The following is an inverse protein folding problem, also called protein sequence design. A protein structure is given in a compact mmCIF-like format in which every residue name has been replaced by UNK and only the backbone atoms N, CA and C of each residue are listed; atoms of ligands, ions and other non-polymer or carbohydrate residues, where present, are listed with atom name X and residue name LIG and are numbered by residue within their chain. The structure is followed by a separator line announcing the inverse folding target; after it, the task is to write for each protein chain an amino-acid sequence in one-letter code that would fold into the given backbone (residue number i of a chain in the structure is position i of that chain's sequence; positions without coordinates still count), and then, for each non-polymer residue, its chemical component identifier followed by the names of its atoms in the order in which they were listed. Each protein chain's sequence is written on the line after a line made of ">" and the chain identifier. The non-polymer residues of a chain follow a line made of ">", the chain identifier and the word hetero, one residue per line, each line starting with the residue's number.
data_IF_502178280576
#
_entry.id   IF_502178280576
#
_cell.length_a   1.000
_cell.length_b   1.000
_cell.length_c   1.000
_cell.angle_alpha   90.00
_cell.angle_beta   90.00
_cell.angle_gamma   90.00
#
_symmetry.space_group_name_H-M   'P 1'
#
loop_
_entity.id
_entity.type
_entity.pdbx_description
1 polymer ?
#
# COMPACT_ATOMS: atom_id res chain seq x y z
N UNK A 1 -12.95 1.95 -3.06
CA UNK A 1 -11.57 0.75 -2.15
C UNK A 1 -12.64 -0.69 -2.59
N UNK A 2 -11.33 -1.14 -3.65
CA UNK A 2 -11.70 -2.99 -3.90
C UNK A 2 -10.94 -3.08 -2.70
N UNK A 3 -11.74 -4.64 -1.90
CA UNK A 3 -10.57 -5.64 -1.27
C UNK A 3 -10.67 -7.49 -1.06
N UNK A 4 -10.53 -7.79 -0.76
CA UNK A 4 -10.16 -9.16 -0.59
C UNK A 4 -11.12 -10.16 0.52
N UNK A 5 -11.10 -8.74 1.82
CA UNK A 5 -11.54 -9.04 3.32
C UNK A 5 -12.42 -7.91 3.66
N UNK A 6 -13.32 -8.56 4.70
CA UNK A 6 -14.14 -7.36 5.11
C UNK A 6 -13.16 -6.66 5.84
N UNK A 7 -12.25 -7.08 6.89
CA UNK A 7 -11.41 -6.45 8.06
C UNK A 7 -10.55 -5.10 7.10
N UNK A 8 -10.03 -5.47 6.19
CA UNK A 8 -10.05 -4.22 5.18
C UNK A 8 -10.50 -3.95 4.82
N UNK A 9 -11.91 -3.92 4.46
CA UNK A 9 -13.11 -2.98 4.26
C UNK A 9 -13.07 -1.66 5.45
N UNK A 10 -13.43 -2.29 6.63
CA UNK A 10 -13.71 -1.44 7.69
C UNK A 10 -12.65 -0.37 8.10
N UNK A 11 -11.45 -1.36 7.81
CA UNK A 11 -9.87 -0.62 7.89
C UNK A 11 -9.93 0.77 6.57
N UNK A 12 -10.07 0.18 5.41
CA UNK A 12 -10.27 1.39 4.90
C UNK A 12 -11.60 2.71 4.92
N UNK A 13 -12.17 2.47 5.70
CA UNK A 13 -13.62 3.29 5.81
C UNK A 13 -12.86 4.50 7.04
N UNK A 14 -12.04 3.71 7.91
CA UNK A 14 -11.66 4.09 8.73
C UNK A 14 -10.21 5.55 8.09
N UNK A 15 -9.57 4.92 7.03
CA UNK A 15 -8.96 5.78 6.10
C UNK A 15 -9.85 6.70 5.48
N UNK A 16 -11.18 6.81 5.59
CA UNK A 16 -11.87 7.82 4.85
C UNK A 16 -12.50 7.02 3.31
N UNK A 17 -12.22 6.20 2.98
CA UNK A 17 -13.10 5.64 2.08
C UNK A 17 -15.17 5.68 1.95
N UNK A 18 -15.28 6.38 1.14
CA UNK A 18 -16.48 6.37 1.09
C UNK A 18 -17.52 5.04 0.87
N UNK A 19 -16.96 4.55 0.02
CA UNK A 19 -17.24 2.73 -0.71
C UNK A 19 -16.53 2.01 -0.25
N UNK A 20 -16.68 0.91 -0.27
CA UNK A 20 -15.76 -0.31 -0.44
C UNK A 20 -17.06 -1.44 -0.67
N UNK A 21 -16.10 -2.43 -1.59
CA UNK A 21 -16.44 -3.48 -2.53
C UNK A 21 -15.71 -4.88 -2.14
N UNK A 22 -16.58 -5.53 -1.67
CA UNK A 22 -15.30 -7.25 -1.69
C UNK A 22 -15.25 -7.75 -3.08
N UNK A 23 -14.05 -7.66 -3.98
CA UNK A 23 -13.62 -8.07 -5.17
C UNK A 23 -13.98 -9.52 -5.43
N UNK A 24 -14.05 -10.21 -4.36
CA UNK A 24 -14.28 -11.60 -4.77
C UNK A 24 -16.07 -11.98 -4.17
N UNK A 25 -16.76 -10.74 -4.20
CA UNK A 25 -18.24 -11.22 -4.49
C UNK A 25 -18.41 -10.81 -5.66
N UNK A 26 -19.36 -11.14 -6.87
CA UNK A 26 -19.57 -10.89 -7.99
C UNK A 26 -20.60 -10.05 -8.17
N UNK A 27 -21.36 -10.34 -7.45
CA UNK A 27 -22.67 -9.40 -7.02
C UNK A 27 -22.58 -8.22 -6.75
N UNK A 28 -21.64 -7.89 -5.64
CA UNK A 28 -20.49 -6.59 -5.05
C UNK A 28 -20.14 -5.78 -5.93
N UNK A 29 -19.05 -6.95 -7.17
CA UNK A 29 -18.62 -6.12 -8.48
C UNK A 29 -19.12 -5.55 -9.43
N UNK A 30 -20.85 -6.36 -9.61
CA UNK A 30 -21.40 -5.39 -10.89
C UNK A 30 -22.14 -4.25 -10.03
N UNK A 31 -22.39 -4.07 -9.03
CA UNK A 31 -22.82 -2.60 -8.28
C UNK A 31 -22.06 -1.42 -8.76
N UNK A 32 -20.82 -1.65 -9.31
CA UNK A 32 -19.81 -0.43 -9.50
C UNK A 32 -19.39 -0.38 -11.27
N UNK A 33 -20.10 -1.60 -11.63
CA UNK A 33 -19.69 -1.63 -13.14
C UNK A 33 -20.30 0.02 -13.65
N UNK A 34 -19.46 0.48 -14.79
CA UNK A 34 -19.44 1.33 -15.90
C UNK A 34 -19.26 2.88 -14.74
N UNK A 35 -19.11 2.97 -13.98
CA UNK A 35 -19.21 3.95 -12.94
C UNK A 35 -17.81 5.23 -12.44
N UNK A 36 -16.84 4.60 -12.19
CA UNK A 36 -15.50 4.87 -11.84
C UNK A 36 -14.83 5.80 -13.16
N UNK A 37 -14.55 6.91 -12.93
CA UNK A 37 -13.44 7.52 -14.26
C UNK A 37 -12.04 7.16 -13.97
N UNK A 38 -11.50 6.47 -12.29
CA UNK A 38 -10.27 6.38 -12.38
C UNK A 38 -10.14 4.80 -11.44
N UNK A 39 -9.34 4.30 -11.74
CA UNK A 39 -8.74 2.72 -10.70
C UNK A 39 -7.35 2.96 -10.62
N UNK A 40 -6.74 3.51 -9.80
CA UNK A 40 -5.63 2.91 -9.32
C UNK A 40 -5.21 2.01 -8.63
N UNK A 41 -4.29 0.66 -9.52
CA UNK A 41 -4.44 -0.52 -9.26
C UNK A 41 -2.73 -0.80 -8.14
N UNK A 42 -3.02 -0.80 -6.73
CA UNK A 42 -1.88 -0.99 -6.25
C UNK A 42 -1.20 -2.45 -5.86
N UNK A 43 -1.91 -3.37 -6.08
CA UNK A 43 -1.95 -4.89 -6.08
C UNK A 43 -0.79 -5.12 -6.41
N UNK A 44 0.24 -6.17 -5.93
CA UNK A 44 1.84 -6.13 -6.32
C UNK A 44 1.90 -7.27 -6.98
N UNK A 45 0.97 -8.38 -6.99
CA UNK A 45 0.95 -9.64 -7.33
C UNK A 45 -0.18 -9.78 -8.87
N UNK A 46 0.56 -10.53 -9.26
CA UNK A 46 -0.60 -11.00 -10.91
C UNK A 46 -1.84 -11.22 -11.05
N UNK A 47 -3.16 -10.15 -11.13
CA UNK A 47 -4.21 -10.46 -10.90
C UNK A 47 -4.90 -10.17 -12.37
N UNK A 48 -6.14 -10.74 -12.62
CA UNK A 48 -7.23 -10.37 -13.78
C UNK A 48 -7.16 -8.65 -13.81
N UNK A 49 -7.09 -8.11 -14.78
CA UNK A 49 -7.44 -6.56 -14.60
C UNK A 49 -8.84 -6.30 -15.03
N UNK A 50 -10.13 -7.29 -15.50
CA UNK A 50 -11.00 -7.06 -16.27
C UNK A 50 -12.06 -6.72 -15.33
N UNK A 51 -12.51 -7.41 -14.20
CA UNK A 51 -12.85 -6.77 -13.40
C UNK A 51 -12.92 -5.43 -12.89
N UNK A 52 -11.92 -4.72 -12.77
CA UNK A 52 -11.74 -3.30 -12.58
C UNK A 52 -11.99 -2.47 -14.02
N UNK A 53 -11.52 -3.68 -14.86
CA UNK A 53 -11.98 -2.45 -16.33
C UNK A 53 -13.51 -1.99 -16.36
N UNK A 54 -14.16 -3.05 -16.06
CA UNK A 54 -15.57 -3.29 -16.14
C UNK A 54 -15.93 -2.25 -15.26
N UNK A 55 -15.46 -2.19 -13.82
CA UNK A 55 -15.81 -0.87 -12.86
C UNK A 55 -15.71 0.45 -13.91
N UNK A 56 -14.70 0.46 -14.60
CA UNK A 56 -15.02 1.85 -15.33
C UNK A 56 -15.85 2.41 -16.15
N UNK A 57 -15.92 3.85 -15.95
CA UNK A 57 -17.45 4.34 -16.97
C UNK A 57 -16.74 4.90 -18.16
N UNK A 58 -17.28 5.02 -19.63
CA UNK A 58 -16.84 6.00 -20.01
C UNK A 58 -16.12 6.63 -20.29
N UNK A 59 -14.82 6.44 -20.70
CA UNK A 59 -13.35 7.39 -20.90
C UNK A 59 -12.65 6.90 -19.58
N UNK A 60 -12.86 5.97 -18.74
CA UNK A 60 -12.39 5.81 -17.69
C UNK A 60 -10.90 5.07 -17.94
N UNK A 61 -9.75 5.10 -16.68
CA UNK A 61 -8.56 4.67 -17.17
C UNK A 61 -7.89 3.95 -15.39
N UNK A 62 -7.63 2.73 -15.98
CA UNK A 62 -7.17 1.78 -15.18
C UNK A 62 -5.85 2.11 -15.38
N UNK A 63 -4.91 2.57 -14.05
CA UNK A 63 -3.72 2.91 -13.75
C UNK A 63 -3.02 1.67 -12.80
N UNK A 64 -1.91 0.93 -13.51
CA UNK A 64 -0.94 0.04 -12.97
C UNK A 64 0.08 0.23 -12.24
N UNK A 65 -0.04 0.29 -11.41
CA UNK A 65 1.68 0.85 -9.92
C UNK A 65 1.66 -0.06 -9.37
N UNK A 66 1.19 -1.06 -9.01
CA UNK A 66 1.52 -2.26 -8.03
C UNK A 66 2.07 -3.53 -8.54
N UNK A 67 1.89 -4.29 -9.62
CA UNK A 67 1.94 -5.32 -10.41
C UNK A 67 2.48 -4.69 -11.62
N UNK A 68 4.40 -4.80 -11.63
CA UNK A 68 4.88 -4.38 -13.42
C UNK A 68 5.20 -5.63 -13.71
N UNK A 69 5.01 -6.73 -14.14
CA UNK A 69 5.03 -7.87 -14.62
C UNK A 69 3.95 -7.62 -16.22
N UNK A 70 3.70 -8.62 -16.58
CA UNK A 70 2.73 -8.94 -17.92
C UNK A 70 1.84 -9.07 -17.37
N UNK A 71 0.79 -8.01 -18.45
CA UNK A 71 -0.80 -8.29 -17.87
C UNK A 71 -1.45 -8.84 -19.43
N UNK A 72 -2.11 -9.59 -19.63
CA UNK A 72 -3.17 -9.76 -20.60
C UNK A 72 -4.36 -8.88 -20.86
N UNK A 73 -4.53 -8.23 -21.72
CA UNK A 73 -5.70 -7.67 -21.59
C UNK A 73 -6.62 -8.10 -23.02
N UNK A 74 -8.07 -8.26 -22.93
CA UNK A 74 -8.71 -8.56 -24.37
C UNK A 74 -8.92 -6.73 -24.99
N UNK A 75 -8.44 -6.73 -26.22
CA UNK A 75 -9.24 -5.93 -26.68
C UNK A 75 -10.31 -4.74 -26.77
N UNK A 76 -11.60 -5.92 -26.59
CA UNK A 76 -12.64 -5.29 -26.41
C UNK A 76 -13.10 -4.58 -25.41
N UNK A 77 -12.49 -4.98 -24.45
CA UNK A 77 -12.57 -4.71 -23.23
C UNK A 77 -12.21 -3.32 -22.83
N UNK A 78 -11.23 -2.81 -23.81
CA UNK A 78 -10.83 -1.20 -23.81
C UNK A 78 -11.42 -0.37 -24.72
N UNK A 79 -12.31 -1.21 -25.83
CA UNK A 79 -12.95 -0.69 -27.15
C UNK A 79 -14.39 -0.02 -26.84
N UNK A 80 -15.02 -1.05 -25.62
CA UNK A 80 -16.10 -0.61 -25.15
C UNK A 80 -15.99 0.16 -23.97
N UNK A 81 -16.57 1.05 -24.33
CA UNK A 81 -16.73 2.31 -23.27
C UNK A 81 -15.08 3.28 -23.26
N UNK A 82 -14.58 3.13 -24.34
CA UNK A 82 -13.15 4.03 -24.89
C UNK A 82 -12.26 4.31 -23.52
N UNK A 83 -11.61 3.11 -22.65
CA UNK A 83 -11.24 2.87 -21.62
C UNK A 83 -10.03 2.88 -22.24
N UNK A 84 -8.82 3.13 -21.06
CA UNK A 84 -7.17 3.54 -21.23
C UNK A 84 -6.75 2.40 -20.06
N UNK A 85 -5.65 1.91 -20.30
CA UNK A 85 -5.09 1.24 -19.27
C UNK A 85 -3.61 2.10 -19.43
N UNK A 86 -2.87 2.65 -18.60
CA UNK A 86 -1.94 3.20 -18.21
C UNK A 86 -0.92 2.56 -16.77
N UNK A 87 0.65 2.80 -16.72
CA UNK A 87 1.41 2.86 -15.62
C UNK A 87 2.26 3.64 -15.61
N UNK A 88 2.30 3.82 -13.82
CA UNK A 88 2.98 5.17 -13.58
C UNK A 88 3.74 4.75 -12.84
N UNK A 89 5.23 5.21 -12.66
CA UNK A 89 6.51 4.99 -11.71
C UNK A 89 6.80 6.40 -11.05
N UNK A 90 7.76 6.84 -10.77
CA UNK A 90 8.24 8.21 -9.98
C UNK A 90 7.79 9.35 -10.80
N UNK A 91 7.09 10.59 -10.51
CA UNK A 91 6.78 11.40 -10.85
C UNK A 91 7.84 12.63 -11.23
N UNK A 92 9.12 12.31 -10.88
CA UNK A 92 10.10 12.68 -11.06
C UNK A 92 9.98 14.38 -10.02
N UNK A 93 10.96 15.20 -10.00
CA UNK A 93 11.62 15.99 -8.92
C UNK A 93 10.60 17.11 -8.47
N UNK A 94 9.98 17.38 -9.97
CA UNK A 94 9.36 18.93 -9.82
C UNK A 94 8.11 18.27 -9.70
N UNK A 95 7.40 17.22 -9.94
CA UNK A 95 6.06 16.68 -9.51
C UNK A 95 6.17 15.87 -7.94
N UNK A 96 7.66 15.58 -7.83
CA UNK A 96 7.66 15.07 -6.48
C UNK A 96 7.42 16.27 -5.34
N UNK A 97 7.98 17.74 -5.46
CA UNK A 97 7.97 18.94 -4.87
C UNK A 97 6.63 19.15 -4.79
N UNK A 98 6.16 19.63 -5.25
CA UNK A 98 4.76 19.79 -5.96
C UNK A 98 3.29 19.24 -5.11
N UNK A 99 3.51 17.47 -4.99
CA UNK A 99 3.30 16.67 -4.24
C UNK A 99 3.36 16.65 -2.80
N UNK A 100 4.80 17.13 -2.38
CA UNK A 100 5.17 17.35 -1.18
C UNK A 100 4.41 18.70 -0.49
N UNK A 101 4.53 19.63 -1.29
CA UNK A 101 4.22 21.02 -0.69
C UNK A 101 2.55 21.04 -0.16
N UNK A 102 1.55 20.32 -1.35
CA UNK A 102 0.17 19.86 -1.36
C UNK A 102 -0.14 19.12 0.03
N UNK A 103 0.73 18.13 -0.14
CA UNK A 103 0.90 17.11 1.38
C UNK A 103 1.05 17.75 2.20
N UNK A 104 1.44 18.88 2.49
CA UNK A 104 2.24 19.89 3.66
C UNK A 104 1.07 21.05 3.76
N UNK A 105 0.69 21.41 2.86
CA UNK A 105 -0.64 22.21 3.08
C UNK A 105 -2.18 21.71 3.75
N UNK A 106 -2.17 20.90 3.50
CA UNK A 106 -3.45 19.49 3.33
C UNK A 106 -3.32 18.69 4.94
N UNK A 107 -1.35 18.68 5.75
CA UNK A 107 -1.71 17.61 6.43
C UNK A 107 -1.52 16.36 6.05
N UNK A 108 -1.27 15.61 5.06
CA UNK A 108 -1.46 14.26 4.79
C UNK A 108 -0.11 13.67 4.73
N UNK A 109 -0.34 12.76 5.54
CA UNK A 109 0.86 12.05 6.05
C UNK A 109 0.89 10.41 5.86
N UNK A 110 1.74 9.73 5.92
CA UNK A 110 1.12 7.95 6.18
C UNK A 110 1.28 8.00 7.47
N UNK A 111 0.96 6.59 7.62
CA UNK A 111 0.25 6.17 9.00
C UNK A 111 1.68 5.13 8.78
N UNK A 112 2.38 5.53 10.32
CA UNK A 112 3.91 4.71 10.18
C UNK A 112 4.00 4.08 11.54
N UNK A 113 4.86 3.26 11.40
CA UNK A 113 5.65 2.44 12.69
C UNK A 113 7.04 2.69 12.42
N UNK A 114 7.16 3.48 13.46
CA UNK A 114 9.02 3.94 13.58
C UNK A 114 9.53 2.97 14.35
N UNK A 115 10.86 2.33 13.78
CA UNK A 115 11.74 1.15 14.43
C UNK A 115 13.13 1.99 14.18
N UNK A 116 13.86 1.71 15.66
CA UNK A 116 15.45 2.13 15.18
C UNK A 116 15.98 1.71 14.16
N UNK A 117 17.16 1.76 13.87
CA UNK A 117 17.46 1.22 12.69
C UNK A 117 17.96 -0.03 12.58
N UNK A 118 18.75 -0.45 13.59
CA UNK A 118 18.76 -1.82 14.28
C UNK A 118 18.01 -3.09 13.79
N UNK A 119 16.76 -2.35 13.96
CA UNK A 119 15.85 -3.59 13.48
C UNK A 119 15.29 -3.74 12.38
N UNK A 120 16.37 -3.37 11.39
CA UNK A 120 15.62 -3.26 9.86
C UNK A 120 15.16 -4.66 9.43
N UNK A 121 15.90 -5.87 9.98
CA UNK A 121 15.55 -6.98 9.81
C UNK A 121 14.25 -8.02 10.15
N UNK A 122 14.14 -7.64 11.29
CA UNK A 122 12.42 -7.41 12.18
C UNK A 122 11.81 -7.01 11.07
N UNK A 123 12.14 -5.88 10.70
CA UNK A 123 11.14 -4.84 9.70
C UNK A 123 10.52 -5.48 8.63
N UNK A 124 11.77 -6.16 8.09
CA UNK A 124 11.41 -6.80 6.53
C UNK A 124 10.89 -8.24 6.68
N UNK A 125 10.95 -8.58 7.86
CA UNK A 125 10.31 -9.99 8.32
C UNK A 125 8.87 -9.76 8.40
N UNK A 126 8.41 -8.73 9.17
CA UNK A 126 7.01 -8.52 9.47
C UNK A 126 6.27 -7.93 8.24
N UNK A 127 7.37 -7.08 7.29
CA UNK A 127 6.71 -6.65 5.36
C UNK A 127 6.44 -7.53 4.76
N UNK A 128 7.04 -8.93 5.03
CA UNK A 128 7.00 -10.26 4.26
C UNK A 128 5.47 -10.95 4.80
N UNK A 129 5.18 -10.87 6.23
CA UNK A 129 4.55 -11.51 6.77
C UNK A 129 3.00 -10.47 6.36
N UNK A 130 3.18 -9.29 5.78
CA UNK A 130 2.05 -8.65 6.30
C UNK A 130 1.82 -7.97 6.85
N UNK A 131 2.57 -7.85 8.64
CA UNK A 131 2.34 -7.51 9.95
C UNK A 131 2.99 -6.15 9.99
N UNK A 132 1.95 -5.08 9.23
CA UNK A 132 2.19 -3.59 9.29
C UNK A 132 0.78 -2.75 9.11
N UNK A 133 1.36 -1.86 9.55
CA UNK A 133 -0.22 -0.96 8.67
C UNK A 133 0.42 0.75 9.14
N UNK A 134 0.72 1.42 7.94
CA UNK A 134 0.97 0.52 6.52
C UNK A 134 2.81 0.51 6.25
N UNK A 135 3.69 1.71 6.83
CA UNK A 135 4.50 1.12 6.34
C UNK A 135 5.47 1.34 7.77
N UNK A 136 7.17 1.14 7.47
CA UNK A 136 7.77 1.09 8.72
C UNK A 136 8.89 2.41 8.04
N UNK A 137 9.33 2.94 8.89
CA UNK A 137 10.13 4.23 8.89
C UNK A 137 11.10 3.65 10.02
N UNK A 138 12.27 3.60 9.18
CA UNK A 138 13.48 3.34 10.07
C UNK A 138 14.05 4.63 11.04
N UNK A 139 14.34 4.76 12.15
CA UNK A 139 14.60 5.95 12.80
C UNK A 139 16.26 5.49 12.40
N UNK A 140 16.84 7.27 12.06
CA UNK A 140 18.45 7.08 11.60
C UNK A 140 19.55 7.99 12.34
N UNK A 141 19.16 8.33 13.34
CA UNK A 141 19.44 9.23 14.23
C UNK A 141 21.20 8.25 15.08
N UNK A 142 20.09 7.24 15.43
CA UNK A 142 21.47 6.58 16.12
C UNK A 142 23.23 5.94 15.23
N UNK A 143 22.61 6.23 14.09
CA UNK A 143 23.97 6.09 12.73
C UNK A 143 24.48 7.54 12.63
N UNK A 144 23.99 8.10 13.05
CA UNK A 144 24.88 9.79 13.03
C UNK A 144 25.30 10.14 14.50
N UNK A 145 26.89 9.90 14.54
CA UNK A 145 27.46 10.31 16.12
C UNK A 145 27.32 11.53 16.69
N UNK A 146 26.01 12.13 16.07
CA UNK A 146 25.64 13.11 17.34
C UNK A 146 24.42 12.78 17.51
N UNK A 147 24.05 12.67 18.67
CA UNK A 147 23.37 12.20 20.24
C UNK A 147 22.50 13.35 20.31
N UNK A 148 21.59 14.03 19.07
CA UNK A 148 20.31 14.89 19.47
C UNK A 148 19.14 14.06 19.72
N UNK A 149 18.96 13.88 20.91
CA UNK A 149 17.92 13.02 21.36
C UNK A 149 16.45 13.64 20.80
N UNK A 150 15.79 12.82 19.97
CA UNK A 150 14.45 12.69 18.79
C UNK A 150 13.49 13.76 19.54
N UNK A 151 12.67 14.80 18.85
CA UNK A 151 11.85 15.66 19.00
C UNK A 151 10.86 14.48 18.55
N UNK A 152 10.44 13.88 19.85
CA UNK A 152 8.87 13.02 19.53
C UNK A 152 8.06 13.44 18.93
N UNK A 153 7.75 13.08 17.72
CA UNK A 153 6.43 12.85 16.50
C UNK A 153 5.20 12.63 18.29
N UNK A 154 3.93 13.69 17.93
CA UNK A 154 3.09 12.38 19.15
C UNK A 154 2.64 11.39 18.28
N UNK A 155 2.92 10.15 18.94
CA UNK A 155 2.12 9.23 19.19
C UNK A 155 1.05 9.22 19.47
N UNK A 156 0.05 8.88 18.59
CA UNK A 156 -1.67 9.04 18.68
C UNK A 156 -2.36 7.55 18.84
N UNK A 157 -1.28 6.72 19.38
CA UNK A 157 -1.65 5.28 19.10
C UNK A 157 -1.04 5.15 20.30
N UNK A 158 -1.95 5.10 21.53
CA UNK A 158 -1.85 4.64 22.75
C UNK A 158 -2.21 2.93 22.88
N UNK A 159 -2.22 1.82 21.75
CA UNK A 159 -2.47 0.55 21.80
C UNK A 159 -2.03 -0.73 21.55
N UNK A 160 -0.80 -0.91 21.39
CA UNK A 160 0.12 -1.60 20.82
C UNK A 160 0.62 -2.21 22.03
N UNK A 161 1.31 -3.28 22.35
CA UNK A 161 1.95 -3.66 23.44
C UNK A 161 3.29 -3.75 22.90
N UNK A 162 4.03 -2.51 23.61
CA UNK A 162 5.23 -2.75 23.28
C UNK A 162 6.21 -3.92 23.22
N UNK A 163 6.96 -4.03 22.15
CA UNK A 163 8.09 -5.09 22.40
C UNK A 163 8.89 -4.58 23.27
N UNK A 164 9.11 -6.15 23.97
CA UNK A 164 10.42 -6.28 25.18
C UNK A 164 11.61 -6.07 24.89
N UNK A 165 12.63 -6.11 24.82
CA UNK A 165 14.05 -5.88 24.64
C UNK A 165 14.51 -6.91 24.63
N UNK A 166 14.15 -7.80 25.40
CA UNK A 166 15.10 -8.90 26.19
C UNK A 166 14.68 -10.41 25.76
N UNK A 167 13.97 -10.42 24.45
CA UNK A 167 14.03 -12.07 24.01
C UNK A 167 14.60 -12.40 22.55
N UNK A 168 15.54 -11.61 22.34
CA UNK A 168 15.93 -11.73 21.23
C UNK A 168 17.34 -12.26 20.95
N UNK A 169 17.65 -13.54 21.56
CA UNK A 169 19.12 -13.99 21.98
C UNK A 169 18.90 -15.56 21.74
N UNK A 170 18.12 -15.95 20.77
CA UNK A 170 17.75 -17.29 20.32
C UNK A 170 18.14 -17.62 18.94
N UNK A 171 19.10 -16.90 18.04
CA UNK A 171 18.93 -17.63 16.64
C UNK A 171 20.05 -18.75 16.93
N UNK A 172 19.43 -19.76 17.07
CA UNK A 172 20.48 -21.24 16.31
C UNK A 172 20.74 -21.33 14.87
N UNK A 173 21.74 -22.15 14.89
CA UNK A 173 22.46 -22.54 13.14
C UNK A 173 21.37 -22.38 12.27
N UNK A 174 21.38 -21.90 11.12
CA UNK A 174 21.00 -22.96 9.79
C UNK A 174 21.02 -23.61 9.19
N UNK A 175 20.77 -24.81 9.02
CA UNK A 175 21.27 -25.74 7.86
C UNK A 175 20.95 -25.77 6.83
N UNK A 176 21.67 -25.65 5.64
CA UNK A 176 21.06 -26.19 4.46
C UNK A 176 20.77 -27.00 4.27
N UNK A 177 20.44 -27.24 2.25
CA UNK A 177 19.85 -28.72 1.97
C UNK A 177 18.16 -29.10 2.18
N UNK A 178 17.83 -28.05 0.65
CA UNK A 178 16.87 -29.42 0.19
C UNK A 178 16.45 -28.92 -1.35
N UNK A 179 16.71 -29.17 -2.41
CA UNK A 179 16.15 -29.03 -4.23
C UNK A 179 15.16 -28.70 -4.59
#
# INVERSE_FOLDING_TARGET
>A
MFTTSSAKAEEARGLGAHHTVLSTDDAAMATVRGGLDLVVDCIPVAHDPKPYLASLALDGALCLVGHLGSVSIETVDLLVGRKSVTSSGSGGRRSTQEMLDFCGEHGITAQVEVLPSAFVGTALDRLEAGDVRYRFVLEMSDLTGDATPARGLPNRDAGHPRCDPTTDQRAGPHDDDAQ
#
